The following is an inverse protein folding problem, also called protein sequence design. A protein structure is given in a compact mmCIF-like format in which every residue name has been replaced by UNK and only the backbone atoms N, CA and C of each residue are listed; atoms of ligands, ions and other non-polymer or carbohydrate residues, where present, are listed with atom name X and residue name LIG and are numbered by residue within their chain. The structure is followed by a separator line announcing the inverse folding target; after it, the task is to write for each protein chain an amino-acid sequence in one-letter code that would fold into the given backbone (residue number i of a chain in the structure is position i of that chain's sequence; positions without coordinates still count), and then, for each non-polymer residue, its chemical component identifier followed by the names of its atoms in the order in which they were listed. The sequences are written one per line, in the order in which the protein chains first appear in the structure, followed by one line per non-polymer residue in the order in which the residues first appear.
data_IF_990056088487
#
_entry.id   IF_990056088487
#
_cell.length_a   1.000
_cell.length_b   1.000
_cell.length_c   1.000
_cell.angle_alpha   90.00
_cell.angle_beta   90.00
_cell.angle_gamma   90.00
#
_symmetry.space_group_name_H-M   'P 1'
#
loop_
_entity.id
_entity.type
_entity.pdbx_description
1 polymer ?
#
# COMPACT_ATOMS: atom_id res chain seq x y z
N UNK A 1 12.39 17.42 -10.67
CA UNK A 1 12.95 17.12 -12.05
C UNK A 1 12.17 15.82 -12.46
N UNK A 2 13.42 14.91 -11.88
CA UNK A 2 13.07 13.52 -12.07
C UNK A 2 11.16 12.89 -11.80
N UNK A 3 10.78 13.24 -10.50
CA UNK A 3 9.82 13.12 -10.06
C UNK A 3 9.06 13.48 -11.11
N UNK A 4 9.14 14.36 -11.98
CA UNK A 4 8.08 15.06 -13.30
C UNK A 4 8.31 14.24 -14.46
N UNK A 5 9.29 13.56 -14.63
CA UNK A 5 9.84 13.07 -15.74
C UNK A 5 8.70 11.67 -15.99
N UNK A 6 9.00 11.00 -14.68
CA UNK A 6 8.59 9.35 -14.15
C UNK A 6 6.98 9.85 -13.95
N UNK A 7 6.20 10.81 -13.48
CA UNK A 7 4.93 10.87 -13.49
C UNK A 7 4.25 11.12 -15.00
N UNK A 8 5.26 12.21 -15.95
CA UNK A 8 4.92 12.43 -17.30
C UNK A 8 4.79 11.11 -18.42
N UNK A 9 6.15 10.27 -17.81
CA UNK A 9 5.82 9.09 -18.62
C UNK A 9 4.96 8.30 -18.41
N UNK A 10 4.03 8.29 -16.82
CA UNK A 10 2.78 7.31 -16.64
C UNK A 10 1.74 8.25 -17.13
N UNK A 11 1.87 9.38 -17.22
CA UNK A 11 0.55 10.44 -17.64
C UNK A 11 0.24 9.68 -19.72
N UNK A 12 1.48 10.28 -20.14
CA UNK A 12 1.75 9.73 -21.60
C UNK A 12 1.05 8.45 -22.10
N UNK A 13 1.32 7.34 -21.14
CA UNK A 13 0.51 5.70 -21.42
C UNK A 13 -0.94 6.07 -20.93
N UNK A 14 -1.16 7.19 -20.49
CA UNK A 14 -2.83 6.80 -20.34
C UNK A 14 -3.66 8.05 -21.18
N UNK A 15 -3.02 8.81 -22.32
CA UNK A 15 -3.04 9.95 -22.81
C UNK A 15 -4.65 9.69 -24.11
N UNK A 16 -5.91 10.14 -23.60
CA UNK A 16 -6.92 9.98 -24.45
C UNK A 16 -6.35 9.97 -25.61
N UNK A 17 -7.26 9.58 -26.82
CA UNK A 17 -6.66 9.61 -28.29
C UNK A 17 -7.21 10.69 -28.65
N UNK A 18 -6.78 11.67 -29.57
CA UNK A 18 -7.17 12.78 -30.21
C UNK A 18 -7.13 13.94 -28.90
N UNK A 19 -6.84 14.19 -27.71
CA UNK A 19 -6.92 15.25 -27.04
C UNK A 19 -5.82 15.62 -26.87
N UNK A 20 -6.12 16.91 -26.96
CA UNK A 20 -5.31 18.18 -26.49
C UNK A 20 -4.96 18.41 -24.93
N UNK A 21 -4.56 18.54 -24.08
CA UNK A 21 -4.49 19.42 -22.82
C UNK A 21 -3.10 20.44 -22.59
N UNK A 22 -3.77 21.19 -21.69
CA UNK A 22 -2.69 23.00 -21.31
C UNK A 22 -1.43 22.52 -20.66
N UNK A 23 -0.70 23.28 -20.09
CA UNK A 23 0.06 23.10 -19.32
C UNK A 23 -0.10 22.64 -17.93
N UNK A 24 -1.77 23.85 -17.55
CA UNK A 24 -2.55 23.20 -16.31
C UNK A 24 -2.83 22.14 -15.99
N UNK A 25 -3.40 21.36 -17.20
CA UNK A 25 -4.11 19.80 -16.88
C UNK A 25 -3.02 18.97 -17.14
N UNK A 26 -1.45 19.27 -17.75
CA UNK A 26 -0.49 18.39 -17.78
C UNK A 26 0.31 18.72 -16.04
N UNK A 27 0.22 19.98 -15.95
CA UNK A 27 0.59 19.91 -14.37
C UNK A 27 -0.13 19.36 -12.68
N UNK A 28 -1.49 19.23 -13.46
CA UNK A 28 -2.49 18.73 -12.72
C UNK A 28 -2.34 17.16 -12.74
N UNK A 29 -2.35 16.36 -13.26
CA UNK A 29 -1.73 15.40 -14.08
C UNK A 29 -0.40 14.35 -13.58
N UNK A 30 0.75 15.32 -13.73
CA UNK A 30 1.93 14.94 -13.17
C UNK A 30 1.70 15.64 -11.27
N UNK A 31 0.68 16.35 -11.40
CA UNK A 31 1.20 16.87 -9.32
C UNK A 31 3.03 17.80 -9.27
N UNK A 32 2.74 18.15 -10.44
CA UNK A 32 3.72 19.46 -10.79
C UNK A 32 3.55 20.52 -10.93
N UNK A 33 4.08 21.78 -10.37
CA UNK A 33 3.71 23.27 -10.10
C UNK A 33 3.74 23.60 -11.58
N UNK A 34 2.69 24.58 -12.04
CA UNK A 34 2.90 25.08 -13.85
C UNK A 34 3.89 25.58 -14.01
N UNK A 35 4.83 26.74 -13.53
CA UNK A 35 5.97 27.15 -13.40
C UNK A 35 6.67 25.69 -14.07
N UNK A 36 7.04 24.98 -13.28
CA UNK A 36 7.66 24.05 -13.49
C UNK A 36 7.57 23.38 -15.20
N UNK A 37 6.39 22.82 -15.07
CA UNK A 37 5.79 22.38 -16.51
C UNK A 37 6.20 23.08 -17.84
N UNK A 38 5.92 24.51 -17.07
CA UNK A 38 6.07 25.41 -18.69
C UNK A 38 7.73 25.84 -18.83
N UNK A 39 8.80 25.58 -17.90
CA UNK A 39 10.12 25.76 -18.13
C UNK A 39 10.72 24.64 -18.69
N UNK A 40 10.64 22.84 -18.24
CA UNK A 40 10.71 21.82 -18.81
C UNK A 40 10.24 21.86 -20.28
N UNK A 41 8.94 22.56 -20.32
CA UNK A 41 8.66 21.83 -21.91
C UNK A 41 9.00 23.14 -22.76
N UNK A 42 8.95 24.23 -22.10
CA UNK A 42 9.52 25.19 -22.91
C UNK A 42 11.38 24.87 -23.37
N UNK A 43 11.89 24.38 -22.81
CA UNK A 43 13.20 23.98 -22.86
C UNK A 43 13.52 22.92 -23.45
N UNK A 44 12.70 21.66 -23.48
CA UNK A 44 12.36 20.78 -24.47
C UNK A 44 11.96 21.09 -25.77
N UNK A 45 11.08 21.67 -25.95
CA UNK A 45 10.70 22.14 -27.54
C UNK A 45 11.13 23.37 -27.86
N UNK A 46 11.95 24.12 -27.46
CA UNK A 46 13.15 25.20 -28.07
C UNK A 46 11.44 26.28 -28.49
N UNK A 47 10.42 26.28 -27.62
CA UNK A 47 9.17 27.59 -27.85
C UNK A 47 8.99 28.38 -26.41
N UNK A 48 8.51 29.39 -26.29
CA UNK A 48 7.99 29.73 -24.94
C UNK A 48 6.61 29.27 -25.41
N UNK A 49 5.69 28.78 -23.71
CA UNK A 49 4.34 27.90 -23.90
C UNK A 49 3.94 29.10 -22.92
N UNK A 50 2.77 29.36 -23.15
CA UNK A 50 1.41 29.68 -22.53
C UNK A 50 0.78 28.47 -21.48
N UNK A 51 0.47 28.95 -20.26
CA UNK A 51 -0.20 28.05 -19.64
C UNK A 51 -1.87 27.73 -20.31
N UNK A 52 -1.88 28.06 -21.23
CA UNK A 52 -3.35 27.58 -21.45
C UNK A 52 -3.27 27.42 -23.09
N UNK A 53 -1.78 27.17 -23.37
CA UNK A 53 -1.36 26.65 -25.42
C UNK A 53 -2.00 24.93 -24.95
N UNK A 54 -2.57 24.58 -26.06
CA UNK A 54 -2.66 23.31 -26.16
C UNK A 54 -1.97 22.48 -26.83
N UNK A 55 -2.07 21.55 -26.04
CA UNK A 55 -0.42 20.40 -26.34
C UNK A 55 -0.90 19.38 -26.69
N UNK A 56 -0.59 18.76 -27.69
CA UNK A 56 -0.70 17.26 -28.62
C UNK A 56 -0.27 16.41 -27.74
N UNK A 57 -0.50 14.92 -27.52
CA UNK A 57 0.36 14.04 -27.57
C UNK A 57 1.52 14.04 -28.15
N UNK A 58 1.81 14.13 -29.14
CA UNK A 58 3.19 13.92 -29.82
C UNK A 58 4.07 14.70 -29.87
N UNK A 59 3.74 16.31 -29.27
CA UNK A 59 4.53 17.43 -29.03
C UNK A 59 5.21 16.94 -27.68
N UNK A 60 4.26 16.47 -26.31
CA UNK A 60 4.55 16.27 -25.02
C UNK A 60 5.42 15.07 -25.33
N UNK A 61 5.27 13.93 -26.04
CA UNK A 61 6.17 12.94 -26.11
C UNK A 61 7.15 13.21 -27.06
N UNK A 62 7.62 13.97 -27.94
CA UNK A 62 9.10 14.43 -28.49
C UNK A 62 9.54 15.11 -27.27
N UNK A 63 9.00 16.04 -26.57
CA UNK A 63 9.19 16.61 -25.39
C UNK A 63 10.59 16.07 -24.46
N UNK A 64 9.38 14.86 -23.74
CA UNK A 64 9.86 13.62 -22.32
C UNK A 64 10.82 12.94 -23.73
N UNK A 65 10.78 12.45 -24.72
CA UNK A 65 12.04 11.52 -25.27
C UNK A 65 13.32 12.67 -24.89
N UNK A 66 13.08 13.76 -25.45
CA UNK A 66 14.49 14.59 -25.31
C UNK A 66 15.06 14.94 -23.47
N UNK A 67 14.07 15.04 -23.00
CA UNK A 67 14.15 15.21 -21.21
C UNK A 67 14.66 14.08 -20.90
N UNK A 68 13.79 12.64 -21.42
CA UNK A 68 14.59 11.28 -21.04
C UNK A 68 15.80 11.43 -21.16
N UNK A 69 16.43 11.77 -22.76
CA UNK A 69 17.73 11.30 -23.09
C UNK A 69 18.79 12.23 -22.25
N UNK A 70 18.33 13.59 -22.06
CA UNK A 70 19.05 14.76 -21.54
C UNK A 70 19.51 13.91 -19.94
N UNK A 71 18.37 13.77 -19.00
CA UNK A 71 18.57 13.12 -17.74
C UNK A 71 18.67 11.92 -17.24
N UNK A 72 19.40 11.01 -18.45
CA UNK A 72 18.71 9.43 -18.60
C UNK A 72 20.19 9.53 -17.34
N UNK A 73 21.48 9.66 -17.09
CA UNK A 73 21.77 9.11 -16.17
C UNK A 73 21.75 9.72 -15.08
N UNK A 74 20.96 10.51 -14.99
CA UNK A 74 20.22 11.10 -13.08
C UNK A 74 19.09 9.97 -13.06
N UNK A 75 18.48 9.62 -13.86
CA UNK A 75 17.11 8.37 -13.80
C UNK A 75 17.93 7.45 -13.46
N UNK A 76 18.39 6.79 -14.37
CA UNK A 76 19.62 5.49 -13.77
C UNK A 76 19.91 5.54 -12.29
N UNK A 77 20.64 6.53 -12.34
CA UNK A 77 21.34 6.53 -11.06
C UNK A 77 20.01 6.60 -9.67
N UNK A 78 19.25 7.44 -9.96
CA UNK A 78 17.91 7.52 -9.08
C UNK A 78 17.26 6.04 -8.50
N UNK A 79 17.06 5.44 -9.71
CA UNK A 79 16.75 3.76 -10.07
C UNK A 79 17.17 2.87 -9.62
N UNK A 80 18.77 3.13 -9.52
CA UNK A 80 19.97 2.00 -8.56
C UNK A 80 19.66 2.80 -7.47
N UNK A 81 20.03 3.63 -6.76
CA UNK A 81 19.48 3.97 -5.58
C UNK A 81 18.53 3.82 -4.93
N UNK A 82 16.76 3.56 -5.72
CA UNK A 82 15.82 3.12 -5.29
C UNK A 82 15.77 1.67 -4.82
N UNK A 83 16.52 0.64 -5.71
CA UNK A 83 16.89 -0.64 -5.87
C UNK A 83 17.81 -0.86 -4.55
N UNK A 84 18.79 0.03 -4.19
CA UNK A 84 19.42 -0.17 -3.37
C UNK A 84 18.84 -0.35 -1.99
N UNK A 85 18.01 1.20 -1.75
CA UNK A 85 17.16 1.02 -0.87
C UNK A 85 16.21 0.37 -0.58
N UNK A 86 15.73 -0.26 -1.50
CA UNK A 86 14.71 -1.41 -1.59
C UNK A 86 15.12 -3.02 -0.67
N UNK A 87 16.51 -2.93 -1.24
CA UNK A 87 17.32 -4.33 -1.29
C UNK A 87 18.01 -4.10 0.39
N UNK A 88 18.53 -3.00 0.61
CA UNK A 88 18.50 -2.27 1.86
C UNK A 88 17.66 -2.60 3.41
N UNK A 89 16.34 -1.92 3.11
CA UNK A 89 15.25 -2.22 3.71
C UNK A 89 14.63 -3.76 3.83
N UNK A 90 15.00 -4.87 2.96
CA UNK A 90 14.91 -6.27 2.50
C UNK A 90 16.16 -7.28 3.10
N UNK A 91 17.54 -6.28 3.74
CA UNK A 91 18.34 -7.00 4.30
C UNK A 91 18.05 -6.78 5.81
N UNK A 92 17.56 -5.61 6.28
CA UNK A 92 17.39 -5.02 7.52
C UNK A 92 16.26 -5.56 8.22
N UNK A 93 15.11 -6.29 7.35
CA UNK A 93 14.18 -7.12 7.82
C UNK A 93 14.80 -8.14 8.39
N UNK A 94 15.74 -9.22 7.64
CA UNK A 94 16.07 -10.58 8.17
C UNK A 94 16.44 -10.05 9.53
N UNK A 95 17.81 -9.21 9.90
CA UNK A 95 18.52 -8.97 10.78
C UNK A 95 17.54 -8.26 11.46
N UNK A 96 16.94 -7.61 11.61
CA UNK A 96 15.35 -6.87 12.75
C UNK A 96 14.62 -8.38 13.01
N UNK A 97 13.94 -9.16 12.18
CA UNK A 97 13.52 -10.34 13.03
C UNK A 97 14.44 -11.10 13.31
N UNK A 98 15.66 -11.43 13.19
CA UNK A 98 16.34 -11.86 14.10
C UNK A 98 16.93 -11.71 15.86
N UNK A 99 16.93 -10.14 15.90
CA UNK A 99 16.78 -9.60 16.94
C UNK A 99 15.30 -9.55 17.52
N UNK A 100 14.19 -9.84 17.01
CA UNK A 100 12.91 -9.93 17.77
C UNK A 100 12.78 -11.74 17.88
N UNK A 101 13.46 -12.57 17.56
CA UNK A 101 13.56 -13.62 17.83
C UNK A 101 14.05 -13.85 19.34
N UNK A 102 15.00 -13.57 19.19
CA UNK A 102 15.96 -13.34 20.92
C UNK A 102 15.09 -12.68 22.50
N UNK A 103 14.33 -11.42 21.42
CA UNK A 103 13.49 -10.94 22.63
C UNK A 103 12.58 -11.77 22.93
N UNK A 104 12.09 -12.32 21.76
CA UNK A 104 10.91 -13.76 22.36
C UNK A 104 11.18 -14.73 22.96
N UNK A 105 12.41 -15.29 23.20
CA UNK A 105 13.46 -16.30 23.68
C UNK A 105 13.15 -15.66 25.17
N UNK A 106 13.57 -14.27 25.78
CA UNK A 106 14.06 -13.98 27.00
C UNK A 106 12.59 -13.04 27.21
N UNK A 107 11.71 -13.43 26.78
CA UNK A 107 10.09 -13.07 26.99
C UNK A 107 9.88 -11.95 26.66
N UNK A 108 10.61 -10.72 26.17
CA UNK A 108 10.70 -9.15 26.41
C UNK A 108 10.00 -8.91 25.20
N UNK A 109 8.52 -8.87 25.38
CA UNK A 109 7.28 -8.59 24.28
C UNK A 109 7.37 -7.34 23.89
N UNK A 110 7.32 -6.46 25.17
CA UNK A 110 7.07 -5.18 24.62
C UNK A 110 8.22 -4.46 24.09
N UNK A 111 9.70 -4.88 24.11
CA UNK A 111 10.49 -4.56 23.09
C UNK A 111 10.74 -5.26 21.91
N UNK A 112 10.12 -6.28 21.64
CA UNK A 112 10.03 -7.09 20.16
C UNK A 112 9.21 -6.47 19.60
N UNK A 113 7.60 -6.00 19.95
CA UNK A 113 6.61 -5.25 19.71
C UNK A 113 6.84 -3.97 19.17
N UNK A 114 7.55 -3.19 20.25
CA UNK A 114 8.74 -1.68 19.84
C UNK A 114 9.14 -1.72 18.21
N UNK A 115 9.98 -3.21 18.46
CA UNK A 115 10.83 -3.25 17.34
C UNK A 115 10.32 -3.43 16.02
N UNK A 116 9.41 -4.24 15.91
CA UNK A 116 8.86 -4.74 14.74
C UNK A 116 7.71 -2.97 14.44
N UNK A 117 7.32 -2.70 15.32
CA UNK A 117 6.40 -1.23 15.00
C UNK A 117 6.98 -0.05 14.46
N UNK A 118 8.33 0.02 15.01
CA UNK A 118 9.75 1.41 14.37
C UNK A 118 10.07 0.96 13.31
N UNK A 119 10.45 -0.48 13.06
CA UNK A 119 10.90 -1.07 11.33
C UNK A 119 9.22 -1.34 10.58
N UNK A 120 8.76 -1.45 10.88
CA UNK A 120 7.15 -1.45 9.94
C UNK A 120 7.04 0.48 9.46
N UNK A 121 7.76 1.28 10.80
CA UNK A 121 7.54 2.47 10.75
C UNK A 121 8.20 3.37 9.72
N UNK A 122 9.69 2.89 9.03
CA UNK A 122 10.75 3.09 8.99
C UNK A 122 10.18 3.10 7.28
N UNK A 123 9.89 1.51 7.36
CA UNK A 123 10.37 0.30 6.14
C UNK A 123 9.52 0.34 5.41
N UNK A 124 8.11 0.31 5.22
CA UNK A 124 6.50 0.06 4.95
C UNK A 124 6.66 0.01 3.58
N UNK A 125 7.21 1.47 3.50
CA UNK A 125 7.06 1.85 1.99
C UNK A 125 8.12 1.43 0.90
N UNK A 126 8.75 0.93 1.57
CA UNK A 126 10.67 0.58 0.70
C UNK A 126 10.49 -1.62 0.71
N UNK A 127 9.20 -2.52 1.55
CA UNK A 127 9.16 -3.31 1.35
C UNK A 127 7.94 -3.72 0.70
N UNK A 128 8.01 -5.30 -0.12
CA UNK A 128 6.91 -5.58 -0.53
C UNK A 128 5.68 -6.01 0.41
N UNK A 129 4.99 -6.46 -0.41
CA UNK A 129 3.48 -6.50 0.21
C UNK A 129 3.50 -7.63 1.85
N UNK A 130 4.24 -8.75 1.50
CA UNK A 130 4.31 -9.96 1.95
C UNK A 130 4.78 -9.19 3.15
N UNK A 131 5.90 -8.76 3.24
CA UNK A 131 6.41 -8.33 4.35
C UNK A 131 6.01 -7.45 4.63
N UNK A 132 4.92 -6.84 4.56
CA UNK A 132 4.35 -5.87 5.34
C UNK A 132 3.01 -6.42 5.88
N UNK A 133 2.46 -7.38 5.48
CA UNK A 133 1.20 -8.40 5.97
C UNK A 133 2.50 -9.23 7.40
N UNK A 134 3.28 -9.97 6.85
CA UNK A 134 4.33 -10.47 7.75
C UNK A 134 4.06 -9.84 8.88
N UNK A 135 4.43 -8.20 8.94
CA UNK A 135 5.21 -7.61 10.23
C UNK A 135 3.80 -7.11 10.79
N UNK A 136 2.62 -7.01 10.03
CA UNK A 136 1.18 -6.80 10.92
C UNK A 136 0.88 -7.82 11.87
N UNK A 137 0.97 -9.46 11.04
CA UNK A 137 0.66 -10.56 11.77
C UNK A 137 2.11 -10.59 13.52
N UNK A 138 3.12 -10.22 13.23
CA UNK A 138 3.79 -10.15 14.21
C UNK A 138 3.60 -8.83 15.26
N UNK A 139 2.91 -7.94 14.72
CA UNK A 139 2.77 -6.42 15.62
C UNK A 139 1.52 -7.33 16.38
N UNK A 140 0.26 -8.34 15.92
CA UNK A 140 -0.80 -8.46 16.45
C UNK A 140 -0.15 -9.63 17.42
N UNK A 141 0.68 -10.60 17.10
CA UNK A 141 0.98 -11.46 17.91
C UNK A 141 2.00 -10.96 19.28
N UNK A 142 2.55 -10.21 18.67
CA UNK A 142 3.03 -10.15 20.28
C UNK A 142 2.64 -9.08 20.35
N UNK A 143 1.87 -8.15 20.42
CA UNK A 143 1.55 -6.72 21.04
C UNK A 143 0.17 -7.11 21.90
N UNK A 144 -0.23 -8.60 21.32
CA UNK A 144 -1.80 -9.54 22.40
C UNK A 144 -0.42 -10.13 23.77
N UNK A 145 0.68 -10.97 22.89
CA UNK A 145 1.26 -11.31 24.53
C UNK A 145 1.45 -10.10 25.47
N UNK A 146 2.14 -9.19 24.99
CA UNK A 146 1.91 -7.70 25.85
C UNK A 146 0.98 -7.15 26.47
N UNK A 147 0.15 -7.83 25.87
CA UNK A 147 -1.37 -6.61 26.23
C UNK A 147 -1.57 -5.56 25.72
N UNK A 148 -0.99 -5.27 24.45
CA UNK A 148 -1.66 -3.53 23.98
C UNK A 148 -3.25 -3.42 23.58
N UNK A 149 -3.12 -2.08 23.78
CA UNK A 149 -4.47 -1.45 23.63
C UNK A 149 -5.58 -2.35 22.38
N UNK A 150 -6.64 -2.55 22.67
CA UNK A 150 -7.59 -2.80 21.27
C UNK A 150 -7.29 -2.02 20.39
N UNK A 151 -7.51 -0.20 20.47
CA UNK A 151 -7.24 0.66 19.17
C UNK A 151 -6.03 0.49 18.47
N UNK A 152 -4.30 0.28 19.04
CA UNK A 152 -3.38 -0.09 18.18
C UNK A 152 -3.22 -1.07 17.63
N UNK A 153 -4.32 -2.62 18.42
CA UNK A 153 -4.11 -3.96 17.58
C UNK A 153 -5.25 -4.09 16.66
N UNK A 154 -6.07 -3.13 16.74
CA UNK A 154 -7.16 -3.02 15.55
C UNK A 154 -6.99 -2.20 14.09
N UNK A 155 -5.78 -1.21 14.51
CA UNK A 155 -5.05 -0.68 13.49
C UNK A 155 -4.06 -1.43 12.85
N UNK A 156 -3.35 -2.56 13.11
CA UNK A 156 -2.86 -3.47 12.83
C UNK A 156 -3.14 -4.49 11.93
N UNK A 157 -4.81 -5.01 12.64
CA UNK A 157 -5.75 -6.41 12.15
C UNK A 157 -5.87 -5.90 10.70
N UNK A 158 -6.34 -4.30 10.62
CA UNK A 158 -6.98 -3.38 9.58
C UNK A 158 -5.84 -3.17 8.26
N UNK A 159 -4.54 -2.59 8.85
CA UNK A 159 -3.41 -2.74 7.81
C UNK A 159 -2.91 -3.86 7.37
N UNK A 160 -3.28 -5.14 7.74
CA UNK A 160 -2.90 -6.30 7.05
C UNK A 160 -4.00 -6.92 6.36
N UNK A 161 -4.98 -6.84 6.07
CA UNK A 161 -5.80 -6.93 6.02
C UNK A 161 -6.30 -6.11 4.69
N UNK A 162 -5.36 -4.56 4.76
CA UNK A 162 -5.87 -3.72 3.56
C UNK A 162 -4.87 -3.92 2.48
N UNK A 163 -3.58 -4.08 2.93
CA UNK A 163 -2.33 -4.87 2.41
C UNK A 163 -2.72 -6.02 1.52
N UNK A 164 -3.11 -6.99 2.04
CA UNK A 164 -4.06 -8.19 1.48
C UNK A 164 -4.98 -7.86 0.01
N UNK A 165 -5.77 -6.85 0.37
CA UNK A 165 -6.69 -6.53 -0.95
C UNK A 165 -6.42 -5.79 -1.33
N UNK A 166 -5.24 -4.85 -1.14
CA UNK A 166 -4.39 -3.99 -2.43
C UNK A 166 -4.69 -4.41 -4.10
N UNK A 167 -4.36 -5.90 -3.72
CA UNK A 167 -4.35 -6.35 -5.02
C UNK A 167 -5.09 -7.75 -5.03
N UNK A 168 -6.18 -7.81 -4.83
CA UNK A 168 -7.17 -8.43 -4.52
C UNK A 168 -7.51 -9.72 -5.46
N UNK A 169 -7.29 -11.13 -5.00
CA UNK A 169 -7.17 -12.09 -5.69
C UNK A 169 -7.31 -13.37 -4.66
N UNK A 170 -8.29 -14.66 -5.24
CA UNK A 170 -8.88 -15.41 -4.51
C UNK A 170 -7.52 -15.58 -3.35
N UNK A 171 -6.59 -15.95 -3.22
CA UNK A 171 -5.47 -16.15 -2.34
C UNK A 171 -5.58 -15.36 -1.59
N UNK A 172 -5.36 -13.65 -1.97
CA UNK A 172 -5.34 -12.99 -0.80
C UNK A 172 -6.64 -12.24 -0.33
N UNK A 173 -7.50 -12.90 -0.54
CA UNK A 173 -9.27 -12.56 -0.02
C UNK A 173 -9.09 -13.69 0.82
N UNK A 174 -8.74 -15.43 0.87
CA UNK A 174 -8.06 -16.33 1.27
C UNK A 174 -7.67 -16.21 2.84
N UNK A 175 -6.55 -15.36 2.45
CA UNK A 175 -5.36 -15.13 3.51
C UNK A 175 -6.10 -14.02 4.50
N UNK A 176 -6.75 -12.79 3.67
CA UNK A 176 -7.39 -12.18 4.76
C UNK A 176 -8.79 -12.71 5.71
N UNK A 177 -9.13 -13.54 5.37
CA UNK A 177 -10.06 -14.23 6.27
C UNK A 177 -9.34 -15.41 7.13
N UNK A 178 -8.01 -15.65 6.97
CA UNK A 178 -7.59 -16.41 7.60
C UNK A 178 -6.84 -16.01 8.91
N UNK A 179 -6.30 -14.13 8.79
CA UNK A 179 -6.62 -12.92 9.46
C UNK A 179 -6.93 -12.88 10.69
N UNK A 180 -8.31 -12.89 10.34
CA UNK A 180 -9.77 -12.66 10.55
C UNK A 180 -9.59 -13.68 11.95
N UNK A 181 -9.93 -15.18 11.25
CA UNK A 181 -9.76 -16.54 12.02
C UNK A 181 -8.90 -16.02 13.24
N UNK A 182 -7.73 -15.78 13.05
CA UNK A 182 -6.52 -15.96 13.70
C UNK A 182 -6.42 -14.98 14.75
N UNK A 183 -7.20 -14.15 14.69
CA UNK A 183 -7.41 -13.15 15.94
C UNK A 183 -8.35 -12.52 16.39
N UNK A 184 -9.48 -12.75 15.39
CA UNK A 184 -10.71 -12.90 15.99
C UNK A 184 -11.37 -12.78 17.08
N UNK A 185 -11.05 -13.75 17.92
CA UNK A 185 -11.51 -13.76 19.03
C UNK A 185 -10.67 -12.86 20.15
N UNK A 186 -9.82 -12.47 19.55
CA UNK A 186 -9.08 -11.66 21.09
C UNK A 186 -10.00 -10.19 21.01
N UNK A 187 -10.02 -9.61 19.73
CA UNK A 187 -10.80 -8.74 19.72
C UNK A 187 -12.80 -9.04 20.12
N UNK A 188 -13.10 -10.06 19.93
CA UNK A 188 -14.12 -10.82 20.65
C UNK A 188 -13.81 -10.26 22.30
N UNK A 189 -12.93 -10.96 22.88
CA UNK A 189 -12.86 -10.56 24.23
C UNK A 189 -12.91 -9.02 25.16
N UNK A 190 -12.84 -8.07 24.04
CA UNK A 190 -13.04 -6.69 24.38
C UNK A 190 -14.27 -6.59 25.33
N UNK A 191 -14.39 -5.42 26.65
CA UNK A 191 -15.58 -4.94 26.87
C UNK A 191 -16.34 -4.32 25.94
N UNK A 192 -17.78 -4.13 26.17
CA UNK A 192 -18.75 -2.99 25.46
C UNK A 192 -18.87 -3.21 23.90
N UNK A 193 -18.77 -4.57 23.35
CA UNK A 193 -19.12 -4.66 22.08
C UNK A 193 -18.73 -3.97 20.38
N UNK A 194 -17.00 -3.25 21.00
CA UNK A 194 -16.76 -2.77 20.09
C UNK A 194 -15.69 -3.53 19.28
N UNK A 195 -15.08 -4.61 20.26
CA UNK A 195 -14.68 -5.54 18.87
C UNK A 195 -15.89 -6.09 17.83
N UNK A 196 -16.83 -6.83 17.97
CA UNK A 196 -18.32 -7.23 17.39
C UNK A 196 -18.45 -5.97 16.20
N UNK A 197 -18.52 -5.09 16.54
CA UNK A 197 -18.54 -3.75 15.23
C UNK A 197 -17.62 -3.87 14.46
N UNK A 198 -16.28 -3.78 15.16
CA UNK A 198 -14.67 -3.79 14.43
C UNK A 198 -15.07 -4.48 13.25
N UNK A 199 -14.91 -5.78 13.72
CA UNK A 199 -14.81 -7.02 13.12
C UNK A 199 -15.77 -7.40 12.25
N UNK A 200 -16.59 -7.12 12.15
CA UNK A 200 -18.22 -7.00 11.39
C UNK A 200 -17.95 -5.72 10.37
N UNK A 201 -17.14 -4.48 10.50
CA UNK A 201 -17.20 -3.54 9.58
C UNK A 201 -15.91 -4.38 8.43
N UNK A 202 -14.95 -5.13 8.78
CA UNK A 202 -13.82 -5.91 7.63
C UNK A 202 -14.16 -6.82 7.14
N UNK A 203 -15.25 -7.60 8.18
CA UNK A 203 -16.63 -8.86 7.35
C UNK A 203 -16.86 -8.06 5.70
N UNK A 204 -17.34 -7.04 6.24
CA UNK A 204 -18.12 -6.24 4.79
C UNK A 204 -17.40 -5.37 4.20
N UNK A 205 -16.03 -5.39 4.39
CA UNK A 205 -15.33 -4.99 3.52
C UNK A 205 -14.70 -6.27 2.50
N UNK A 206 -14.44 -7.46 2.78
CA UNK A 206 -14.15 -8.46 2.12
C UNK A 206 -14.97 -8.93 1.41
N UNK A 207 -16.52 -8.84 1.80
CA UNK A 207 -17.56 -9.52 1.41
C UNK A 207 -17.83 -9.26 -0.28
N UNK A 208 -17.50 -8.40 -0.93
CA UNK A 208 -17.88 -8.30 -2.07
C UNK A 208 -16.64 -8.60 -3.34
N UNK A 209 -15.50 -8.99 -2.84
CA UNK A 209 -14.31 -10.11 -3.03
C UNK A 209 -14.33 -11.06 -2.92
N UNK A 210 -15.14 -11.80 -1.97
CA UNK A 210 -15.10 -12.82 -1.39
C UNK A 210 -16.26 -13.54 -2.40
N UNK A 211 -17.28 -12.88 -2.34
CA UNK A 211 -18.04 -13.37 -3.08
C UNK A 211 -17.45 -13.49 -5.24
N UNK A 212 -16.96 -12.53 -5.27
CA UNK A 212 -16.24 -12.37 -6.76
C UNK A 212 -15.44 -13.38 -7.15
N UNK A 213 -14.49 -14.20 -5.91
CA UNK A 213 -13.36 -14.89 -6.07
C UNK A 213 -13.97 -16.50 -5.14
N UNK A 214 -15.71 -16.27 -5.19
CA UNK A 214 -16.46 -18.09 -4.79
C UNK A 214 -15.50 -18.36 -3.42
N UNK A 215 -15.76 -17.42 -2.19
CA UNK A 215 -15.11 -17.88 -1.06
C UNK A 215 -16.11 -17.20 -0.20
N UNK A 216 -17.40 -16.79 -0.80
CA UNK A 216 -18.23 -17.10 0.66
C UNK A 216 -19.22 -18.16 1.65
N UNK A 217 -18.21 -19.46 1.03
CA UNK A 217 -18.56 -20.56 2.38
C UNK A 217 -17.00 -20.06 3.37
N UNK A 218 -16.16 -19.80 3.07
CA UNK A 218 -15.02 -19.89 3.88
C UNK A 218 -15.50 -18.30 4.12
N UNK A 219 -15.96 -17.19 4.20
CA UNK A 219 -16.32 -16.26 4.58
C UNK A 219 -17.32 -16.59 6.05
N UNK A 220 -18.40 -16.79 5.45
CA UNK A 220 -19.71 -17.77 6.35
C UNK A 220 -19.10 -18.74 7.25
N UNK A 221 -18.03 -19.42 7.26
CA UNK A 221 -17.03 -20.21 8.19
C UNK A 221 -16.74 -19.75 9.06
N UNK A 222 -15.86 -18.08 8.49
CA UNK A 222 -14.84 -17.56 9.70
C UNK A 222 -15.90 -16.96 10.11
N UNK A 223 -16.78 -15.98 9.75
CA UNK A 223 -17.90 -15.23 10.14
C UNK A 223 -18.75 -16.39 11.60
N UNK A 224 -19.23 -17.15 11.34
CA UNK A 224 -19.98 -18.38 12.31
C UNK A 224 -19.44 -18.82 13.21
N UNK A 225 -17.76 -18.88 12.91
CA UNK A 225 -17.03 -19.21 14.48
C UNK A 225 -17.19 -18.04 15.32
N UNK A 226 -16.86 -17.03 14.45
CA UNK A 226 -16.78 -15.77 15.51
C UNK A 226 -18.10 -14.92 15.77
N UNK A 227 -19.10 -15.88 15.56
CA UNK A 227 -20.58 -15.19 15.75
C UNK A 227 -21.15 -14.30 15.61
N UNK A 228 -21.09 -13.30 14.03
CA UNK A 228 -20.82 -12.50 13.26
C UNK A 228 -22.21 -13.19 12.48
N UNK A 229 -23.20 -13.43 13.00
CA UNK A 229 -24.45 -13.91 11.83
C UNK A 229 -24.80 -12.58 10.96
N UNK A 230 -24.82 -11.20 11.09
CA UNK A 230 -25.19 -10.30 10.61
C UNK A 230 -23.91 -9.90 9.24
N UNK A 231 -23.22 -10.79 9.40
CA UNK A 231 -22.30 -10.54 8.03
C UNK A 231 -22.15 -11.78 7.16
N UNK A 232 -23.31 -13.06 7.60
CA UNK A 232 -23.38 -14.16 6.88
C UNK A 232 -23.92 -13.66 5.62
N UNK A 233 -24.21 -14.80 4.57
CA UNK A 233 -24.74 -14.21 3.44
C UNK A 233 -25.97 -15.89 3.88
N UNK A 234 -27.34 -15.33 3.86
CA UNK A 234 -28.53 -16.02 3.92
C UNK A 234 -27.87 -17.02 2.14
N UNK A 235 -28.12 -18.00 2.31
CA UNK A 235 -28.11 -19.17 1.34
C UNK A 235 -29.76 -20.07 1.32
N UNK A 236 -30.06 -19.06 0.13
CA UNK A 236 -32.01 -19.05 -0.54
C UNK A 236 -31.97 -20.41 -1.10
#
# INVERSE_FOLDING_TARGET
MLDFLLELEKVLKIWPDNVKWSIVQIADKTKAKVPYVVDFLSDALGKSLDVHDPMTFNEINKAFALLKDRYRPEIEAMKQREKLEIQSAIDAYDTTMAKIRVMETTKNWRAAYKTVNYFYGIHHKKIPTELKVNLCNECLRLGIKEKINFQELSQWLKRGIQHLISRPSGETIEDALDFLDAYGDYFLSEPRGKGEHFLTNLFLMLKPSAMEFDLSDKLNEVAGELRLEAVMDVYL
#
